data_IF_278624772315
#
_entry.id   IF_278624772315
#
_cell.length_a   1.000
_cell.length_b   1.000
_cell.length_c   1.000
_cell.angle_alpha   90.00
_cell.angle_beta   90.00
_cell.angle_gamma   90.00
#
_symmetry.space_group_name_H-M   'P 1'
#
loop_
_entity.id
_entity.type
_entity.pdbx_description
1 polymer ?
#
# COMPACT_ATOMS: atom_id res chain seq x y z
N UNK A 1 18.27 23.73 23.99
CA UNK A 1 18.12 22.42 22.32
C UNK A 1 17.34 21.25 22.97
N UNK A 2 16.24 21.23 23.16
CA UNK A 2 15.64 19.89 22.74
C UNK A 2 14.24 20.03 22.29
N UNK A 3 14.27 19.68 21.06
CA UNK A 3 13.00 20.05 20.67
C UNK A 3 12.94 18.86 18.70
N UNK A 4 14.04 17.93 18.90
CA UNK A 4 14.18 17.05 17.52
C UNK A 4 14.51 15.25 17.67
N UNK A 5 14.72 15.16 18.80
CA UNK A 5 14.22 13.72 19.58
C UNK A 5 13.16 13.34 18.88
N UNK A 6 12.08 13.78 19.60
CA UNK A 6 10.14 13.00 19.54
C UNK A 6 9.66 13.08 18.85
N UNK A 7 9.40 13.41 17.26
CA UNK A 7 8.85 13.43 16.28
C UNK A 7 8.52 12.31 15.82
N UNK A 8 10.11 11.69 16.04
CA UNK A 8 10.62 9.89 14.60
C UNK A 8 10.01 9.00 15.43
N UNK A 9 9.92 8.98 16.99
CA UNK A 9 9.53 8.15 17.91
C UNK A 9 8.16 7.45 17.78
N UNK A 10 7.22 9.25 16.84
CA UNK A 10 5.71 8.67 17.05
C UNK A 10 5.75 7.70 15.51
N UNK A 11 6.03 7.74 14.52
CA UNK A 11 5.65 7.12 13.06
C UNK A 11 6.25 5.66 13.00
N UNK A 12 5.11 5.14 13.25
CA UNK A 12 5.31 3.42 13.00
C UNK A 12 5.77 2.89 11.78
N UNK A 13 6.22 1.90 10.94
CA UNK A 13 5.91 1.14 9.91
C UNK A 13 6.00 -0.12 10.07
N UNK A 14 4.84 -1.22 9.53
CA UNK A 14 4.81 -2.10 9.43
C UNK A 14 4.07 -2.90 8.81
N UNK A 15 4.64 -3.75 8.04
CA UNK A 15 4.05 -4.73 7.19
C UNK A 15 2.27 -5.01 6.78
N UNK A 16 1.73 -4.78 6.01
CA UNK A 16 0.54 -5.08 6.57
C UNK A 16 0.13 -6.46 6.73
N UNK A 17 -1.50 -6.79 6.97
CA UNK A 17 -2.26 -7.91 7.43
C UNK A 17 -3.28 -7.43 6.95
N UNK A 18 -4.08 -8.98 7.28
CA UNK A 18 -5.59 -9.18 6.57
C UNK A 18 -6.87 -8.06 7.27
N UNK A 19 -6.04 -7.94 8.91
CA UNK A 19 -6.52 -7.11 10.01
C UNK A 19 -6.60 -5.66 9.17
N UNK A 20 -5.67 -4.94 8.63
CA UNK A 20 -5.75 -3.71 8.33
C UNK A 20 -6.75 -3.21 7.23
N UNK A 21 -7.07 -4.33 6.40
CA UNK A 21 -7.51 -3.57 5.25
C UNK A 21 -8.54 -3.22 5.23
N UNK A 22 -9.97 -2.85 6.24
CA UNK A 22 -10.77 -2.16 6.37
C UNK A 22 -10.71 -0.66 6.44
N UNK A 23 -8.81 -0.46 6.79
CA UNK A 23 -8.56 1.14 7.06
C UNK A 23 -7.51 1.41 5.77
N UNK A 24 -7.49 0.52 5.27
CA UNK A 24 -6.88 0.34 3.63
C UNK A 24 -7.57 0.79 2.98
N UNK A 25 -8.88 0.30 2.49
CA UNK A 25 -9.62 0.11 1.61
C UNK A 25 -10.59 2.14 1.77
N UNK A 26 -10.64 2.13 3.47
CA UNK A 26 -11.02 3.15 3.67
C UNK A 26 -10.48 4.74 3.02
N UNK A 27 -8.86 4.56 3.52
CA UNK A 27 -7.74 5.85 2.56
C UNK A 27 -7.94 5.73 1.37
N UNK A 28 -8.05 4.28 0.72
CA UNK A 28 -7.96 4.29 -0.73
C UNK A 28 -9.20 4.59 -1.39
N UNK A 29 -10.23 4.61 -0.90
CA UNK A 29 -11.56 4.98 -1.82
C UNK A 29 -11.54 6.54 -0.97
N UNK A 30 -11.30 6.88 -0.26
CA UNK A 30 -11.01 8.54 0.29
C UNK A 30 -10.34 9.31 -1.05
N UNK A 31 -8.96 8.38 -1.33
CA UNK A 31 -7.99 9.08 -2.22
C UNK A 31 -8.46 9.08 -3.56
N UNK A 32 -8.96 7.59 -4.21
CA UNK A 32 -9.73 8.19 -5.45
C UNK A 32 -10.75 9.00 -5.73
N UNK A 33 -11.50 9.46 -4.62
CA UNK A 33 -12.82 9.95 -4.87
C UNK A 33 -13.87 9.53 -5.16
N UNK A 34 -13.57 8.18 -5.08
CA UNK A 34 -14.48 7.43 -5.41
C UNK A 34 -16.21 7.02 -4.57
N UNK A 35 -17.23 7.34 -5.11
CA UNK A 35 -18.31 6.98 -4.52
C UNK A 35 -18.35 5.56 -3.68
N UNK A 36 -18.37 5.01 -2.62
CA UNK A 36 -18.31 3.86 -1.90
C UNK A 36 -18.46 2.25 -2.71
N UNK A 37 -19.17 2.75 -3.57
CA UNK A 37 -19.80 1.61 -4.16
C UNK A 37 -19.18 1.23 -5.87
N UNK A 38 -17.97 1.41 -5.68
CA UNK A 38 -17.39 1.35 -6.97
C UNK A 38 -16.60 0.23 -6.74
N UNK A 39 -16.92 -0.90 -7.17
CA UNK A 39 -15.29 -2.44 -7.27
C UNK A 39 -14.31 -1.57 -7.34
N UNK A 40 -13.19 -2.56 -6.21
CA UNK A 40 -11.87 -2.45 -6.48
C UNK A 40 -11.17 -2.56 -8.04
N UNK A 41 -10.24 -2.36 -8.61
CA UNK A 41 -9.50 -2.47 -9.79
C UNK A 41 -8.28 -2.68 -9.33
N UNK A 42 -7.34 -3.08 -10.68
CA UNK A 42 -6.29 -3.57 -9.99
C UNK A 42 -5.46 -2.26 -10.06
N UNK A 43 -5.90 -0.88 -9.98
CA UNK A 43 -5.62 0.13 -9.31
C UNK A 43 -5.22 0.16 -8.06
N UNK A 44 -5.93 -0.71 -7.30
CA UNK A 44 -6.05 -0.87 -5.91
C UNK A 44 -4.25 -1.31 -6.02
N UNK A 45 -3.80 -2.27 -6.43
CA UNK A 45 -2.50 -3.08 -6.37
C UNK A 45 -2.53 -3.97 -5.08
N UNK A 46 -1.33 -4.20 -4.75
CA UNK A 46 -1.24 -5.29 -3.38
C UNK A 46 -0.85 -4.05 -2.75
N UNK A 47 -1.90 -3.81 -1.18
CA UNK A 47 -1.17 -3.17 0.00
C UNK A 47 0.08 -4.12 0.60
N UNK A 48 1.26 -3.07 0.83
CA UNK A 48 2.31 -3.51 1.44
C UNK A 48 2.78 -3.11 2.63
N UNK A 49 3.12 -1.99 2.70
CA UNK A 49 3.31 -1.53 4.28
C UNK A 49 2.54 -0.36 4.66
N UNK A 50 2.21 0.25 5.65
CA UNK A 50 1.50 0.60 6.57
C UNK A 50 2.44 1.62 7.11
N UNK A 51 1.73 3.13 7.55
CA UNK A 51 2.66 4.22 8.38
C UNK A 51 1.38 4.63 9.34
N UNK A 52 1.70 4.76 10.68
CA UNK A 52 0.98 4.99 11.61
C UNK A 52 1.42 6.27 12.57
N UNK A 53 0.93 7.09 13.12
CA UNK A 53 1.36 8.43 13.74
C UNK A 53 0.58 8.05 14.95
N UNK A 54 0.97 7.88 15.98
CA UNK A 54 1.19 8.17 17.30
C UNK A 54 -0.68 6.92 17.57
N UNK A 55 -0.54 5.54 16.89
CA UNK A 55 -1.51 4.28 16.97
C UNK A 55 -2.23 4.84 15.99
N UNK A 56 -2.57 5.46 15.13
CA UNK A 56 -3.54 5.91 14.31
C UNK A 56 -2.92 5.66 12.87
N UNK A 57 -3.07 5.06 11.94
CA UNK A 57 -2.97 4.87 10.21
C UNK A 57 -2.91 5.49 10.01
N UNK A 58 -1.82 6.24 9.30
CA UNK A 58 -2.24 7.98 8.49
C UNK A 58 -1.94 7.55 7.30
N UNK A 59 -1.58 6.75 6.57
CA UNK A 59 -1.14 5.86 4.64
C UNK A 59 -0.56 4.58 5.10
N UNK A 60 -0.36 4.00 3.88
CA UNK A 60 -0.33 2.79 3.43
C UNK A 60 0.58 3.19 1.59
N UNK A 61 1.44 1.91 1.78
CA UNK A 61 1.78 1.94 -0.14
C UNK A 61 1.80 0.80 -0.52
N UNK A 62 0.97 0.62 -1.80
CA UNK A 62 0.82 -0.42 -2.80
C UNK A 62 1.55 -0.57 -3.70
N UNK A 63 2.30 -1.84 -4.37
CA UNK A 63 2.56 -1.94 -5.12
C UNK A 63 1.14 -2.51 -6.67
N UNK A 64 1.59 -1.68 -7.75
CA UNK A 64 0.74 -1.31 -8.79
C UNK A 64 1.44 -1.83 -9.61
N UNK A 65 0.77 -2.35 -10.70
CA UNK A 65 1.57 -2.62 -12.48
C UNK A 65 1.10 -1.20 -13.09
N UNK A 66 1.88 -0.33 -13.62
CA UNK A 66 1.47 0.56 -14.56
C UNK A 66 1.64 0.48 -15.70
N UNK A 67 0.97 1.05 -17.08
CA UNK A 67 0.32 0.87 -18.10
C UNK A 67 2.12 0.00 -18.94
N UNK A 68 2.80 0.69 -19.12
CA UNK A 68 4.13 -0.15 -19.15
C UNK A 68 4.88 -1.74 -18.57
N UNK A 69 3.67 -2.18 -17.81
CA UNK A 69 3.92 -3.47 -17.33
C UNK A 69 5.02 -3.41 -16.04
N UNK A 70 5.26 -2.35 -15.48
CA UNK A 70 6.27 -2.15 -14.94
C UNK A 70 5.71 -2.28 -13.29
N UNK A 71 6.29 -2.85 -12.46
CA UNK A 71 5.68 -2.61 -11.03
C UNK A 71 6.55 -1.12 -10.39
N UNK A 72 5.32 -0.79 -9.86
CA UNK A 72 5.48 0.92 -9.23
C UNK A 72 5.19 0.80 -7.69
N UNK A 73 5.69 1.42 -6.70
CA UNK A 73 5.34 1.62 -5.71
C UNK A 73 4.42 3.32 -5.57
N UNK A 74 3.27 2.84 -5.23
CA UNK A 74 2.32 4.44 -5.27
C UNK A 74 2.11 4.39 -3.42
N UNK A 75 1.92 5.51 -2.96
CA UNK A 75 1.46 5.61 -1.59
C UNK A 75 0.30 6.55 -1.19
N UNK A 76 -0.49 6.29 -0.42
CA UNK A 76 -1.92 6.89 -0.13
C UNK A 76 -2.56 7.36 1.11
N UNK A 77 -2.39 8.16 1.59
CA UNK A 77 -2.91 9.20 2.95
C UNK A 77 -3.78 9.56 3.34
N UNK A 78 -3.88 9.62 4.39
CA UNK A 78 -5.48 10.16 4.76
C UNK A 78 -5.53 11.47 4.62
N UNK A 79 -4.64 12.47 5.14
CA UNK A 79 -4.12 13.96 4.58
C UNK A 79 -2.50 13.59 4.06
N UNK A 80 -1.73 14.70 2.89
CA UNK A 80 -0.96 14.64 2.97
C UNK A 80 0.10 14.71 3.71
N UNK A 81 1.42 13.93 3.90
CA UNK A 81 2.14 13.96 4.90
C UNK A 81 2.97 15.42 4.94
N UNK A 82 3.10 15.82 5.96
CA UNK A 82 4.11 17.29 6.06
C UNK A 82 5.23 16.76 5.75
N UNK A 83 5.99 15.67 5.37
CA UNK A 83 6.70 15.45 5.54
C UNK A 83 7.36 14.35 4.51
N UNK A 84 8.00 14.69 3.63
CA UNK A 84 8.15 13.82 1.91
C UNK A 84 8.80 12.79 2.55
N UNK A 85 10.19 13.06 3.38
CA UNK A 85 10.59 11.82 4.15
C UNK A 85 9.56 10.68 4.43
N UNK A 86 8.51 10.92 5.33
CA UNK A 86 8.07 9.59 5.68
C UNK A 86 7.38 8.77 4.20
N UNK A 87 6.94 9.57 3.72
CA UNK A 87 6.42 9.12 1.78
C UNK A 87 7.66 7.85 1.48
N UNK A 88 8.73 8.31 1.20
CA UNK A 88 9.81 7.85 0.92
C UNK A 88 10.18 6.80 1.94
N UNK A 89 10.37 6.75 2.94
CA UNK A 89 10.78 5.41 4.09
C UNK A 89 9.71 4.75 3.52
N UNK A 90 8.23 5.20 3.40
CA UNK A 90 6.97 4.38 3.60
C UNK A 90 7.45 3.41 2.33
N UNK A 91 7.70 3.87 0.77
CA UNK A 91 7.99 3.41 -0.42
C UNK A 91 8.81 2.31 -0.41
N UNK A 92 10.35 2.94 0.39
CA UNK A 92 11.50 1.82 0.42
C UNK A 92 11.15 0.85 1.14
N UNK A 93 10.58 0.89 2.50
CA UNK A 93 9.62 0.03 3.08
C UNK A 93 9.20 -1.25 2.16
N UNK A 94 8.14 -0.69 1.77
CA UNK A 94 7.08 -1.41 0.62
C UNK A 94 7.83 -1.78 -0.41
N UNK A 95 8.68 -1.36 -1.09
CA UNK A 95 10.45 -2.37 -1.83
C UNK A 95 10.67 -2.92 -1.66
N UNK A 96 11.21 -2.87 -0.52
CA UNK A 96 11.83 -4.12 0.33
C UNK A 96 11.18 -5.00 0.56
N UNK A 97 10.26 -4.79 0.86
CA UNK A 97 9.08 -6.14 0.93
C UNK A 97 8.88 -6.85 -0.21
N UNK A 98 8.10 -6.20 -1.26
CA UNK A 98 7.95 -6.81 -2.55
C UNK A 98 9.03 -7.41 -2.85
N UNK A 99 10.28 -7.13 -3.02
CA UNK A 99 11.22 -7.95 -3.56
C UNK A 99 11.62 -9.30 -2.27
N UNK A 100 11.80 -8.92 -1.18
CA UNK A 100 11.51 -10.10 -0.25
C UNK A 100 10.43 -10.98 -0.58
N UNK A 101 9.27 -10.75 -0.93
CA UNK A 101 8.55 -11.78 -0.91
C UNK A 101 8.24 -12.00 -2.35
N UNK A 102 8.06 -11.84 -3.75
CA UNK A 102 8.01 -11.75 -4.19
C UNK A 102 9.73 -12.30 -5.56
N UNK A 103 10.72 -12.12 -5.08
CA UNK A 103 11.80 -12.09 -6.16
C UNK A 103 12.80 -12.66 -5.40
N UNK A 104 12.62 -12.75 -4.46
CA UNK A 104 13.55 -13.59 -3.31
C UNK A 104 15.44 -12.86 -3.80
N UNK A 105 15.21 -11.50 -3.62
CA UNK A 105 16.13 -10.48 -4.00
C UNK A 105 16.75 -10.50 -5.44
N UNK A 106 16.15 -10.85 -6.46
CA UNK A 106 16.26 -11.18 -7.96
C UNK A 106 15.56 -9.59 -8.68
N UNK A 107 16.02 -9.67 -10.39
CA UNK A 107 14.94 -8.43 -11.04
C UNK A 107 14.03 -9.26 -11.20
N UNK A 108 12.63 -8.23 -11.84
CA UNK A 108 11.68 -8.33 -12.24
C UNK A 108 11.86 -8.30 -13.38
N UNK A 109 10.96 -9.97 -13.89
CA UNK A 109 11.23 -10.48 -15.52
C UNK A 109 9.45 -10.16 -15.68
N UNK A 110 9.56 -10.40 -17.33
CA UNK A 110 8.32 -10.66 -17.10
C UNK A 110 7.50 -12.19 -17.08
N UNK A 111 7.82 -13.01 -16.34
CA UNK A 111 6.82 -14.21 -15.60
C UNK A 111 6.23 -13.47 -14.13
N UNK A 112 7.58 -12.83 -13.44
CA UNK A 112 7.38 -11.89 -12.45
C UNK A 112 6.34 -10.81 -12.85
N UNK A 113 6.04 -10.34 -13.46
CA UNK A 113 5.06 -9.10 -13.52
C UNK A 113 3.68 -10.32 -13.97
N UNK A 114 3.60 -11.18 -14.31
CA UNK A 114 2.61 -11.45 -14.58
C UNK A 114 2.24 -12.46 -13.35
N UNK A 115 2.79 -12.88 -12.93
CA UNK A 115 2.46 -13.93 -10.96
C UNK A 115 2.21 -12.61 -10.58
N UNK A 116 2.55 -11.47 -10.17
CA UNK A 116 2.06 -10.24 -9.89
C UNK A 116 0.79 -10.06 -10.06
N UNK A 117 0.62 -9.97 -11.56
CA UNK A 117 -0.61 -9.25 -12.07
C UNK A 117 -2.02 -10.52 -11.55
N UNK A 118 -1.30 -11.53 -11.57
CA UNK A 118 -2.41 -12.41 -11.33
C UNK A 118 -3.03 -12.36 -9.34
N UNK A 119 -2.26 -12.04 -8.96
CA UNK A 119 -1.98 -11.97 -7.33
C UNK A 119 -2.82 -10.80 -7.16
N UNK A 120 -2.87 -9.53 -8.08
CA UNK A 120 -3.57 -8.28 -7.54
C UNK A 120 -4.83 -8.84 -7.85
N UNK A 121 -5.02 -9.13 -9.48
CA UNK A 121 -6.30 -9.74 -9.63
C UNK A 121 -6.80 -10.57 -9.16
N UNK A 122 -6.63 -11.53 -8.13
CA UNK A 122 -7.64 -12.75 -7.15
C UNK A 122 -7.65 -11.60 -5.95
N UNK A 123 -6.69 -10.78 -5.17
CA UNK A 123 -6.88 -10.00 -4.06
C UNK A 123 -8.57 -9.05 -4.08
N UNK A 124 -8.31 -8.21 -5.31
CA UNK A 124 -9.17 -7.51 -5.83
C UNK A 124 -10.35 -8.09 -6.32
N UNK A 125 -10.56 -9.35 -6.65
CA UNK A 125 -11.56 -10.09 -6.34
C UNK A 125 -12.73 -10.61 -5.59
N UNK A 126 -11.43 -11.03 -4.63
CA UNK A 126 -11.77 -11.45 -3.36
C UNK A 126 -12.47 -10.09 -2.26
N UNK A 127 -11.74 -8.78 -2.75
CA UNK A 127 -12.19 -7.99 -1.78
C UNK A 127 -13.58 -7.56 -2.25
N UNK A 128 -13.91 -7.72 -3.44
CA UNK A 128 -15.03 -7.46 -4.18
C UNK A 128 -16.14 -8.40 -3.60
N UNK A 129 -16.35 -9.56 -3.59
CA UNK A 129 -17.00 -10.57 -3.14
C UNK A 129 -17.49 -10.50 -2.06
N UNK A 130 -16.47 -9.92 -1.18
CA UNK A 130 -16.73 -10.30 0.19
C UNK A 130 -17.66 -9.14 1.01
N UNK A 131 -16.76 -7.28 -0.04
CA UNK A 131 -18.17 -6.28 0.25
C UNK A 131 -19.08 -6.64 -0.36
N UNK A 132 -19.87 -7.54 -1.36
CA UNK A 132 -20.86 -7.79 -1.92
C UNK A 132 -21.99 -8.61 -1.02
N UNK A 133 -21.58 -9.47 -0.05
CA UNK A 133 -21.76 -10.12 1.37
C UNK A 133 -22.51 -9.42 2.59
N UNK A 134 -22.03 -8.31 2.99
CA UNK A 134 -22.19 -7.86 3.55
C UNK A 134 -23.36 -6.44 3.63
#
# INVERSE_FOLDING_TARGET
>A
MKTKIEKAELFEFKPITIFDLNVILNIYQNNIKSDTNLLLTEAFGLPLQLVSFADKVIGYSSAVINTSGIIKINSFFINEPDEEKIKYQLEENAKKLLFRSFLNNKEFDLAYTAKFKRQVEILVNWINQTEKLN
#
